data_IF_192156329155
#
_entry.id   IF_192156329155
#
_cell.length_a   1.000
_cell.length_b   1.000
_cell.length_c   1.000
_cell.angle_alpha   90.00
_cell.angle_beta   90.00
_cell.angle_gamma   90.00
#
_symmetry.space_group_name_H-M   'P 1'
#
loop_
_entity.id
_entity.type
_entity.pdbx_description
1 polymer ?
#
# COMPACT_ATOMS: atom_id res chain seq x y z
N UNK A 1 33.99 -39.29 -58.14
CA UNK A 1 33.22 -39.56 -56.59
C UNK A 1 31.70 -39.53 -57.80
N UNK A 2 31.12 -40.65 -57.13
CA UNK A 2 29.72 -40.58 -57.76
C UNK A 2 28.33 -40.00 -57.00
N UNK A 3 28.44 -38.98 -58.14
CA UNK A 3 27.67 -38.00 -57.53
C UNK A 3 26.36 -37.99 -56.92
N UNK A 4 25.42 -39.18 -58.08
CA UNK A 4 24.29 -39.81 -57.57
C UNK A 4 24.15 -40.46 -56.82
N UNK A 5 24.89 -41.27 -55.87
CA UNK A 5 25.18 -41.97 -54.75
C UNK A 5 25.36 -40.88 -53.54
N UNK A 6 25.62 -39.74 -54.11
CA UNK A 6 26.08 -38.76 -52.42
C UNK A 6 24.26 -38.20 -52.46
N UNK A 7 23.95 -37.36 -53.64
CA UNK A 7 22.42 -37.32 -53.74
C UNK A 7 21.37 -37.89 -52.96
N UNK A 8 22.07 -39.31 -53.17
CA UNK A 8 21.10 -39.99 -52.64
C UNK A 8 20.86 -40.30 -51.12
N UNK A 9 22.57 -40.42 -50.78
CA UNK A 9 22.32 -40.38 -49.51
C UNK A 9 21.96 -39.24 -48.43
N UNK A 10 21.90 -37.86 -48.91
CA UNK A 10 21.61 -36.71 -48.11
C UNK A 10 20.44 -36.76 -47.96
N UNK A 11 19.41 -37.21 -49.17
CA UNK A 11 18.17 -37.29 -49.21
C UNK A 11 17.60 -38.25 -48.19
N UNK A 12 18.30 -39.79 -48.13
CA UNK A 12 18.19 -40.27 -47.32
C UNK A 12 18.42 -39.87 -45.58
N UNK A 13 19.27 -39.44 -45.17
CA UNK A 13 19.70 -38.68 -44.01
C UNK A 13 19.23 -37.08 -43.32
N UNK A 14 18.57 -36.74 -44.57
CA UNK A 14 17.50 -35.60 -44.36
C UNK A 14 16.12 -36.16 -44.10
N UNK A 15 15.82 -37.63 -44.49
CA UNK A 15 14.32 -37.70 -44.25
C UNK A 15 14.55 -38.56 -43.17
N UNK A 16 16.07 -38.90 -42.56
CA UNK A 16 15.92 -39.64 -41.13
C UNK A 16 15.86 -38.57 -40.25
N UNK A 17 16.69 -37.36 -40.69
CA UNK A 17 16.55 -36.20 -39.31
C UNK A 17 14.89 -35.63 -39.30
N UNK A 18 14.80 -35.44 -39.90
CA UNK A 18 13.41 -34.61 -40.14
C UNK A 18 12.23 -35.98 -39.39
N UNK A 19 12.08 -37.27 -39.77
CA UNK A 19 12.04 -38.63 -39.19
C UNK A 19 11.97 -38.15 -37.34
N UNK A 20 13.45 -38.25 -37.56
CA UNK A 20 13.91 -38.19 -35.77
C UNK A 20 13.18 -36.57 -34.87
N UNK A 21 12.87 -35.59 -35.59
CA UNK A 21 12.86 -34.65 -35.25
C UNK A 21 10.90 -34.98 -35.51
N UNK A 22 10.85 -35.36 -35.81
CA UNK A 22 8.79 -35.81 -35.63
C UNK A 22 8.34 -36.48 -34.85
N UNK A 23 9.26 -37.81 -35.02
CA UNK A 23 9.47 -39.04 -33.70
C UNK A 23 9.70 -37.78 -32.18
N UNK A 24 10.69 -37.39 -32.11
CA UNK A 24 11.03 -36.56 -30.66
C UNK A 24 9.90 -35.47 -30.58
N UNK A 25 9.28 -34.78 -31.63
CA UNK A 25 7.99 -34.18 -30.78
C UNK A 25 6.88 -34.69 -30.76
N UNK A 26 7.06 -35.58 -31.01
CA UNK A 26 5.54 -36.59 -31.04
C UNK A 26 5.81 -37.01 -29.50
N UNK A 27 7.11 -37.25 -28.83
CA UNK A 27 7.45 -37.75 -27.59
C UNK A 27 7.49 -36.87 -26.71
N UNK A 28 8.10 -35.80 -26.94
CA UNK A 28 8.73 -34.81 -26.08
C UNK A 28 7.21 -33.58 -25.74
N UNK A 29 6.23 -33.16 -26.89
CA UNK A 29 5.22 -32.11 -26.98
C UNK A 29 4.06 -32.56 -25.78
N UNK A 30 3.75 -33.83 -25.89
CA UNK A 30 2.71 -34.04 -24.67
C UNK A 30 2.76 -33.96 -23.44
N UNK A 31 4.25 -34.53 -23.07
CA UNK A 31 4.71 -34.18 -21.61
C UNK A 31 5.64 -32.96 -21.37
N UNK A 32 5.78 -31.65 -22.67
CA UNK A 32 6.25 -30.58 -22.53
C UNK A 32 5.39 -29.23 -22.35
N UNK A 33 3.88 -29.64 -23.39
CA UNK A 33 3.12 -29.21 -23.40
C UNK A 33 2.10 -28.61 -21.93
N UNK A 34 1.88 -29.32 -20.92
CA UNK A 34 0.87 -29.04 -19.82
C UNK A 34 1.33 -28.77 -18.95
N UNK A 35 2.83 -29.02 -18.77
CA UNK A 35 3.91 -28.57 -17.98
C UNK A 35 3.82 -26.75 -18.05
N UNK A 36 4.67 -26.38 -19.30
CA UNK A 36 4.40 -25.37 -19.84
C UNK A 36 3.01 -24.63 -19.76
N UNK A 37 1.85 -24.72 -19.86
CA UNK A 37 0.75 -24.37 -19.70
C UNK A 37 0.23 -23.95 -18.01
N UNK A 38 0.44 -25.11 -17.07
CA UNK A 38 0.90 -24.69 -15.52
C UNK A 38 1.66 -23.76 -15.36
N UNK A 39 2.65 -23.74 -15.72
CA UNK A 39 4.09 -22.84 -15.68
C UNK A 39 3.67 -21.24 -15.91
N UNK A 40 2.87 -21.03 -16.96
CA UNK A 40 2.24 -19.85 -17.56
C UNK A 40 1.07 -19.64 -16.77
N UNK A 41 0.41 -20.47 -16.07
CA UNK A 41 -0.90 -19.82 -15.30
C UNK A 41 -0.59 -19.47 -14.08
N UNK A 42 0.47 -20.37 -13.18
CA UNK A 42 0.96 -19.71 -12.06
C UNK A 42 1.51 -18.35 -12.46
N UNK A 43 2.34 -17.92 -12.96
CA UNK A 43 3.62 -16.46 -13.78
C UNK A 43 2.56 -16.21 -13.78
N UNK A 44 0.97 -16.11 -14.57
CA UNK A 44 0.51 -15.18 -15.12
C UNK A 44 -0.51 -14.43 -13.64
N UNK A 45 -0.91 -15.92 -12.98
CA UNK A 45 -1.28 -15.55 -11.31
C UNK A 45 -0.59 -14.95 -10.71
N UNK A 46 0.46 -15.25 -10.71
CA UNK A 46 1.49 -14.52 -9.43
C UNK A 46 1.98 -12.72 -9.93
N UNK A 47 1.62 -12.85 -11.36
CA UNK A 47 1.45 -11.37 -11.96
C UNK A 47 0.08 -10.39 -11.62
N UNK A 48 -0.72 -11.62 -11.81
CA UNK A 48 -1.91 -11.03 -11.47
C UNK A 48 -2.17 -9.99 -10.20
N UNK A 49 -1.74 -11.46 -9.43
CA UNK A 49 -1.79 -10.81 -7.96
C UNK A 49 -1.22 -9.54 -7.47
N UNK A 50 0.22 -9.01 -8.35
CA UNK A 50 1.06 -7.87 -8.00
C UNK A 50 0.12 -7.23 -8.81
N UNK A 51 -0.36 -7.30 -10.08
CA UNK A 51 -1.07 -5.98 -10.38
C UNK A 51 -2.60 -5.47 -9.56
N UNK A 52 -3.15 -6.48 -9.10
CA UNK A 52 -4.04 -6.14 -8.14
C UNK A 52 -3.70 -5.55 -6.84
N UNK A 53 -2.59 -6.15 -6.01
CA UNK A 53 -2.52 -5.38 -5.01
C UNK A 53 -1.83 -4.04 -5.16
N UNK A 54 -1.20 -3.78 -6.27
CA UNK A 54 -0.98 -1.98 -6.55
C UNK A 54 -2.00 -1.37 -7.38
N UNK A 55 -3.33 -1.95 -7.95
CA UNK A 55 -4.18 -1.06 -8.76
C UNK A 55 -5.59 -1.50 -7.74
N UNK A 56 -6.04 -1.93 -7.29
CA UNK A 56 -7.59 -2.80 -7.54
C UNK A 56 -7.52 -2.65 -5.77
N UNK A 57 -6.75 -2.72 -4.82
CA UNK A 57 -6.87 -3.26 -3.44
C UNK A 57 -7.00 -2.00 -2.63
N UNK A 58 -7.41 -0.81 -3.25
CA UNK A 58 -7.41 0.21 -2.73
C UNK A 58 -9.11 0.70 -2.24
N UNK A 59 -9.74 -0.07 -3.89
CA UNK A 59 -11.52 -0.04 -3.60
C UNK A 59 -11.50 -1.77 -3.10
N UNK A 60 -11.01 -2.53 -3.56
CA UNK A 60 -11.60 -3.98 -2.98
C UNK A 60 -10.66 -4.61 -1.97
N UNK A 61 -10.43 -4.49 -0.87
CA UNK A 61 -9.52 -4.86 0.11
C UNK A 61 -8.30 -5.29 -0.70
N UNK A 62 -7.37 -5.56 0.68
CA UNK A 62 -6.09 -6.37 0.48
C UNK A 62 -6.29 -7.89 0.35
N UNK A 63 -7.18 -8.35 0.47
CA UNK A 63 -7.87 -9.70 0.24
C UNK A 63 -8.57 -9.97 -0.62
N UNK A 64 -8.98 -8.82 -1.16
CA UNK A 64 -10.47 -8.89 -2.25
C UNK A 64 -11.70 -8.79 -1.47
N UNK A 65 -12.00 -8.74 0.09
CA UNK A 65 -12.94 -8.79 0.86
C UNK A 65 -14.00 -7.48 0.34
N UNK A 66 -13.90 -7.06 -0.26
CA UNK A 66 -14.34 -5.57 -0.81
C UNK A 66 -14.23 -4.24 0.21
N UNK A 67 -15.21 -3.19 -0.31
CA UNK A 67 -14.95 -2.22 0.90
C UNK A 67 -15.59 -1.52 -0.14
N UNK A 68 -14.87 -0.16 -0.60
CA UNK A 68 -15.45 1.22 -1.62
C UNK A 68 -16.19 -0.04 -3.00
N UNK A 69 -15.29 -0.85 -3.38
CA UNK A 69 -15.81 -1.76 -4.67
C UNK A 69 -16.23 -3.07 -3.73
N UNK A 70 -16.80 -3.92 -5.09
CA UNK A 70 -17.61 -5.09 -4.47
C UNK A 70 -16.34 -5.82 -4.31
N UNK A 71 -16.77 -7.01 -3.33
CA UNK A 71 -16.03 -8.39 -3.05
C UNK A 71 -15.59 -8.72 -4.48
N UNK A 72 -14.00 -9.36 -4.57
CA UNK A 72 -14.09 -9.94 -5.83
C UNK A 72 -13.09 -10.97 -5.19
N UNK A 73 -12.68 -11.62 -3.70
CA UNK A 73 -12.31 -12.73 -3.74
C UNK A 73 -13.19 -13.65 -3.12
N UNK A 74 -14.20 -14.40 -4.00
CA UNK A 74 -15.68 -15.12 -4.08
C UNK A 74 -15.82 -16.33 -4.57
N UNK A 75 -16.58 -17.14 -4.05
CA UNK A 75 -16.93 -18.66 -4.26
C UNK A 75 -16.94 -18.81 -5.75
N UNK A 76 -17.82 -17.66 -6.25
CA UNK A 76 -18.44 -17.10 -7.64
C UNK A 76 -17.54 -17.41 -8.23
N UNK A 77 -16.33 -16.21 -8.59
CA UNK A 77 -15.40 -16.21 -9.35
C UNK A 77 -14.37 -17.20 -9.63
N UNK A 78 -14.51 -18.16 -8.47
CA UNK A 78 -13.41 -19.15 -8.40
C UNK A 78 -14.08 -20.47 -8.72
N UNK A 79 -15.43 -20.71 -8.95
CA UNK A 79 -15.50 -21.78 -9.45
C UNK A 79 -15.11 -22.38 -11.10
N UNK A 80 -14.90 -23.58 -11.32
CA UNK A 80 -14.09 -23.82 -12.46
C UNK A 80 -15.10 -25.12 -13.24
N UNK A 81 -16.45 -24.87 -13.15
CA UNK A 81 -17.35 -25.02 -14.05
C UNK A 81 -17.04 -24.26 -15.58
N UNK A 82 -17.02 -25.14 -16.59
CA UNK A 82 -16.65 -24.80 -17.66
C UNK A 82 -17.29 -23.30 -18.22
N UNK A 83 -18.67 -23.77 -17.81
CA UNK A 83 -19.71 -22.31 -18.12
C UNK A 83 -19.39 -21.13 -17.56
N UNK A 84 -19.17 -21.64 -15.80
CA UNK A 84 -19.20 -20.18 -15.25
C UNK A 84 -17.69 -19.30 -15.14
N UNK A 85 -16.82 -20.64 -15.42
CA UNK A 85 -15.16 -19.89 -15.70
C UNK A 85 -15.12 -18.91 -17.12
N UNK A 86 -16.20 -19.26 -17.74
CA UNK A 86 -15.98 -18.84 -19.22
C UNK A 86 -16.57 -16.91 -19.26
N UNK A 87 -17.42 -17.48 -18.29
CA UNK A 87 -19.03 -16.54 -17.91
C UNK A 87 -18.48 -15.14 -17.11
N UNK A 88 -17.67 -15.73 -16.38
CA UNK A 88 -16.75 -14.68 -14.98
C UNK A 88 -15.64 -14.30 -15.65
N UNK A 89 -15.08 -14.68 -16.39
CA UNK A 89 -13.38 -14.47 -17.19
C UNK A 89 -13.98 -13.22 -18.13
N UNK A 90 -15.08 -13.60 -19.18
CA UNK A 90 -15.41 -12.22 -20.19
C UNK A 90 -16.08 -11.10 -19.31
N UNK A 91 -16.82 -11.39 -18.52
CA UNK A 91 -17.54 -10.48 -17.44
C UNK A 91 -16.09 -9.45 -16.64
N UNK A 92 -15.25 -9.66 -16.26
CA UNK A 92 -13.69 -9.46 -15.54
C UNK A 92 -13.62 -8.74 -16.59
N UNK A 93 -13.25 -9.19 -17.57
CA UNK A 93 -12.00 -8.74 -18.79
C UNK A 93 -12.80 -7.64 -18.87
N UNK A 94 -14.01 -7.54 -19.64
CA UNK A 94 -15.09 -6.56 -20.05
C UNK A 94 -15.00 -5.69 -18.94
N UNK A 95 -15.30 -5.84 -17.51
CA UNK A 95 -15.14 -4.65 -16.83
C UNK A 95 -14.13 -3.92 -16.37
N UNK A 96 -13.04 -4.58 -16.04
CA UNK A 96 -11.58 -4.51 -15.82
C UNK A 96 -10.84 -3.10 -17.22
N UNK A 97 -11.45 -3.54 -18.67
CA UNK A 97 -11.29 -3.17 -19.56
C UNK A 97 -11.48 -1.94 -20.08
N UNK A 98 -12.92 -1.47 -19.79
CA UNK A 98 -13.60 -0.67 -20.01
C UNK A 98 -14.18 -0.06 -18.98
N UNK A 99 -13.81 -0.47 -17.58
CA UNK A 99 -14.89 0.37 -16.27
C UNK A 99 -16.12 0.04 -16.43
N UNK A 100 -17.07 0.20 -15.43
CA UNK A 100 -18.13 0.44 -15.49
C UNK A 100 -18.98 1.95 -15.31
N UNK A 101 -19.57 2.69 -16.32
CA UNK A 101 -20.34 3.23 -16.47
C UNK A 101 -21.32 3.84 -15.13
N UNK A 102 -21.31 4.58 -14.72
CA UNK A 102 -22.10 5.02 -13.66
C UNK A 102 -21.59 4.51 -12.20
N UNK A 103 -20.52 4.03 -12.48
CA UNK A 103 -19.49 3.94 -10.68
C UNK A 103 -18.25 4.41 -10.94
N UNK A 104 -17.42 4.50 -9.82
CA UNK A 104 -16.47 4.65 -9.45
C UNK A 104 -15.39 3.87 -10.06
N UNK A 105 -15.41 2.50 -11.08
CA UNK A 105 -15.07 1.87 -11.37
C UNK A 105 -14.09 2.57 -12.27
N UNK A 106 -12.75 2.70 -13.15
CA UNK A 106 -12.20 3.63 -14.13
C UNK A 106 -12.03 2.35 -14.96
N UNK A 107 -11.54 2.50 -16.17
CA UNK A 107 -11.16 1.73 -17.41
C UNK A 107 -9.59 1.69 -17.19
N UNK A 108 -9.56 0.23 -17.18
CA UNK A 108 -8.01 0.35 -17.18
C UNK A 108 -6.67 -0.07 -18.28
N UNK A 109 -7.94 -0.58 -19.70
CA UNK A 109 -7.23 -0.59 -20.44
C UNK A 109 -6.93 0.55 -21.13
N UNK A 110 -5.42 0.41 -21.52
CA UNK A 110 -4.88 1.68 -22.59
C UNK A 110 -5.80 1.86 -23.72
N UNK A 111 -5.99 1.54 -24.41
CA UNK A 111 -7.37 1.65 -25.72
C UNK A 111 -8.66 2.45 -25.20
N UNK A 112 -8.57 2.02 -23.68
CA UNK A 112 -9.72 2.72 -23.18
C UNK A 112 -9.75 3.70 -22.50
N UNK A 113 -8.57 4.18 -22.66
CA UNK A 113 -7.75 5.84 -21.38
C UNK A 113 -7.12 4.61 -19.91
N UNK A 114 -6.69 4.13 -19.52
CA UNK A 114 -6.26 3.36 -18.29
C UNK A 114 -4.76 3.10 -18.75
N UNK A 115 -4.32 2.51 -17.76
CA UNK A 115 -2.84 1.97 -17.61
C UNK A 115 -1.91 0.82 -17.61
N UNK A 116 -3.15 0.17 -18.08
CA UNK A 116 -2.77 -1.56 -18.45
C UNK A 116 -3.00 -2.09 -19.54
N UNK A 117 -1.66 -2.82 -20.29
CA UNK A 117 -2.32 -3.97 -21.53
C UNK A 117 -2.81 -4.76 -21.57
N UNK A 118 -3.10 -5.18 -22.96
CA UNK A 118 -3.90 -6.66 -22.90
C UNK A 118 -4.14 -7.48 -21.74
N UNK A 119 -2.50 -7.69 -21.93
CA UNK A 119 -1.79 -9.09 -21.26
C UNK A 119 -2.03 -8.94 -19.55
N UNK A 120 -1.44 -7.53 -18.92
CA UNK A 120 -2.05 -7.25 -17.72
C UNK A 120 -3.39 -7.30 -17.42
N UNK A 121 -4.18 -7.27 -18.10
CA UNK A 121 -5.95 -7.39 -17.72
C UNK A 121 -5.73 -9.03 -18.12
N UNK A 122 -5.80 -10.00 -19.04
CA UNK A 122 -5.71 -11.70 -18.89
C UNK A 122 -4.79 -11.78 -17.69
N UNK A 123 -3.49 -11.41 -17.29
CA UNK A 123 -2.97 -11.54 -15.77
C UNK A 123 -3.91 -11.55 -14.36
N UNK A 124 -4.65 -10.68 -15.08
CA UNK A 124 -6.12 -9.96 -13.37
C UNK A 124 -7.03 -10.72 -13.57
N UNK A 125 -7.35 -10.92 -14.61
CA UNK A 125 -8.18 -12.47 -14.75
C UNK A 125 -8.28 -14.18 -14.28
N UNK A 126 -6.67 -14.20 -14.89
CA UNK A 126 -6.44 -15.61 -14.27
C UNK A 126 -6.07 -15.11 -12.67
N UNK A 127 -5.68 -14.08 -12.36
CA UNK A 127 -5.28 -14.63 -10.47
C UNK A 127 -7.07 -14.72 -10.01
N UNK A 128 -8.06 -13.48 -10.50
CA UNK A 128 -9.17 -13.52 -9.85
C UNK A 128 -10.64 -14.74 -9.57
N UNK A 129 -10.06 -15.40 -11.24
CA UNK A 129 -10.65 -16.56 -11.16
C UNK A 129 -9.84 -17.99 -10.92
N UNK A 130 -8.16 -17.81 -10.63
CA UNK A 130 -7.59 -18.86 -10.04
C UNK A 130 -8.28 -20.02 -9.06
N UNK A 131 -8.41 -21.26 -9.33
CA UNK A 131 -8.87 -22.43 -8.32
C UNK A 131 -8.40 -22.47 -6.86
N UNK A 132 -9.01 -22.65 -5.98
CA UNK A 132 -8.98 -22.93 -4.73
C UNK A 132 -8.19 -23.91 -4.89
N UNK A 133 -6.88 -24.20 -3.62
CA UNK A 133 -6.07 -25.15 -3.06
C UNK A 133 -6.39 -25.17 -2.16
N UNK A 134 -7.19 -26.30 -1.56
CA UNK A 134 -7.55 -26.94 -0.30
C UNK A 134 -6.47 -26.84 0.92
N UNK A 135 -5.44 -27.23 0.54
CA UNK A 135 -3.86 -27.37 1.05
C UNK A 135 -3.42 -26.20 1.74
N UNK A 136 -4.10 -25.22 1.41
CA UNK A 136 -3.60 -23.95 1.50
C UNK A 136 -4.87 -22.99 2.53
N UNK A 137 -4.55 -22.16 3.30
CA UNK A 137 -5.75 -21.26 4.08
C UNK A 137 -4.86 -20.29 3.97
N UNK A 138 -6.56 -19.12 4.09
CA UNK A 138 -6.12 -17.62 4.48
C UNK A 138 -5.84 -17.45 6.28
N UNK A 139 -5.66 -16.26 6.66
CA UNK A 139 -5.35 -15.59 7.90
C UNK A 139 -6.88 -16.24 8.87
N UNK A 140 -7.89 -16.33 8.02
CA UNK A 140 -8.82 -16.77 8.99
C UNK A 140 -9.24 -18.02 8.95
N UNK A 141 -8.42 -19.21 8.33
CA UNK A 141 -8.37 -20.37 8.24
C UNK A 141 -9.38 -21.37 7.14
N UNK A 142 -9.82 -19.80 6.40
CA UNK A 142 -10.39 -20.76 5.18
C UNK A 142 -9.50 -20.99 4.09
N UNK A 143 -9.70 -22.10 3.41
CA UNK A 143 -9.32 -22.26 1.88
C UNK A 143 -8.95 -21.05 0.88
N UNK A 144 -7.75 -21.26 0.51
CA UNK A 144 -7.26 -20.28 -0.65
C UNK A 144 -6.17 -20.21 -1.41
N UNK A 145 -5.55 -19.71 -2.46
CA UNK A 145 -4.71 -20.30 -3.55
C UNK A 145 -3.43 -19.24 -3.19
N UNK A 146 -2.42 -19.72 -3.56
CA UNK A 146 -1.31 -19.08 -3.64
C UNK A 146 -0.96 -17.59 -4.16
N UNK A 147 -2.19 -16.85 -5.38
CA UNK A 147 -2.01 -15.83 -5.67
C UNK A 147 -2.59 -15.06 -5.07
N UNK A 148 -3.94 -15.49 -4.11
CA UNK A 148 -4.49 -14.78 -2.94
C UNK A 148 -3.58 -14.53 -1.53
N UNK A 149 -2.68 -15.31 -0.93
CA UNK A 149 -1.70 -15.46 -0.07
C UNK A 149 -0.54 -14.25 -0.83
N UNK A 150 -0.42 -14.51 -1.95
CA UNK A 150 0.60 -13.18 -2.67
C UNK A 150 0.24 -11.97 -2.73
N UNK A 151 -1.08 -12.01 -2.56
CA UNK A 151 -1.78 -11.02 -3.31
C UNK A 151 -2.17 -10.16 -1.74
N UNK A 152 -2.20 -10.57 -0.50
CA UNK A 152 -2.15 -9.99 0.63
C UNK A 152 -0.57 -9.77 1.03
N UNK A 153 0.13 -10.90 0.93
CA UNK A 153 1.66 -10.22 1.06
C UNK A 153 2.23 -9.14 0.22
N UNK A 154 1.92 -9.40 -0.73
CA UNK A 154 2.18 -8.05 -1.68
C UNK A 154 1.77 -6.41 -1.12
N UNK A 155 0.36 -6.80 -0.54
CA UNK A 155 -0.22 -5.81 -0.36
C UNK A 155 0.18 -5.32 0.92
N UNK A 156 0.99 -6.74 2.04
CA UNK A 156 0.96 -5.78 3.22
C UNK A 156 2.81 -5.21 2.98
N UNK A 157 3.32 -5.96 2.15
CA UNK A 157 4.73 -5.11 1.22
C UNK A 157 4.62 -4.08 0.37
N UNK A 158 3.25 -3.70 0.07
CA UNK A 158 3.22 -2.19 -0.45
C UNK A 158 2.61 -1.62 0.46
N UNK A 159 2.09 -2.09 1.95
CA UNK A 159 1.39 -1.05 2.79
C UNK A 159 3.11 -0.72 3.97
N UNK A 160 4.50 -1.99 3.23
CA UNK A 160 5.37 -1.60 3.82
C UNK A 160 6.26 -1.08 3.16
N UNK A 161 5.91 -0.91 1.75
CA UNK A 161 6.87 -0.03 0.50
C UNK A 161 5.92 1.10 0.14
N UNK A 162 4.87 1.06 0.55
CA UNK A 162 4.43 2.70 1.44
C UNK A 162 5.35 3.56 2.47
N UNK A 163 6.27 2.61 3.11
CA UNK A 163 7.18 3.02 4.28
C UNK A 163 8.63 2.83 3.07
N UNK A 164 8.83 2.24 1.69
CA UNK A 164 10.03 2.25 1.04
C UNK A 164 9.69 2.66 -0.41
N UNK A 165 10.28 4.21 -0.27
CA UNK A 165 10.60 4.45 -1.99
C UNK A 165 11.82 3.74 -1.98
N UNK A 166 11.42 3.73 -3.60
CA UNK A 166 12.97 3.56 -5.03
C UNK A 166 13.31 4.60 -5.26
N UNK A 167 15.23 4.59 -5.07
CA UNK A 167 16.15 5.90 -5.61
C UNK A 167 15.70 6.74 -6.01
N UNK A 168 15.41 7.79 -4.94
CA UNK A 168 15.32 9.35 -5.50
C UNK A 168 14.65 10.11 -4.05
N UNK A 169 14.23 9.22 -3.19
CA UNK A 169 13.57 10.12 -1.97
C UNK A 169 14.58 11.01 -0.97
N UNK A 170 13.98 12.20 -0.94
CA UNK A 170 14.76 13.14 0.52
C UNK A 170 13.91 12.45 1.87
N UNK A 171 14.72 12.40 2.89
CA UNK A 171 14.39 13.43 3.83
C UNK A 171 12.39 13.12 3.90
N UNK A 172 12.02 14.66 3.97
CA UNK A 172 10.75 14.56 3.64
C UNK A 172 9.94 14.09 3.58
N UNK A 173 9.96 13.21 2.34
CA UNK A 173 9.58 12.00 1.55
C UNK A 173 9.01 10.66 2.47
N UNK A 174 9.66 10.50 3.81
CA UNK A 174 9.41 9.25 4.11
C UNK A 174 8.58 10.00 5.39
N UNK A 175 9.13 10.97 5.99
CA UNK A 175 8.44 11.58 7.26
C UNK A 175 6.98 11.94 6.93
N UNK A 176 6.33 12.72 5.89
CA UNK A 176 4.95 12.48 5.24
C UNK A 176 4.22 10.95 5.20
N UNK A 177 5.00 9.75 5.26
CA UNK A 177 4.30 8.52 5.24
C UNK A 177 3.75 8.48 7.14
N UNK A 178 4.20 8.20 7.95
CA UNK A 178 3.96 7.86 9.42
C UNK A 178 3.99 8.78 10.64
N UNK A 179 3.56 10.11 10.37
CA UNK A 179 2.56 10.81 11.65
C UNK A 179 3.36 10.52 13.13
N UNK A 180 4.56 10.81 13.16
CA UNK A 180 5.34 11.42 14.86
C UNK A 180 6.30 11.71 13.95
N UNK A 181 6.44 13.04 14.91
CA UNK A 181 7.73 14.29 14.52
C UNK A 181 9.42 13.31 14.85
N UNK A 182 10.32 12.94 14.28
CA UNK A 182 11.17 12.27 14.21
C UNK A 182 11.99 12.75 15.62
N UNK A 183 11.52 14.28 16.10
CA UNK A 183 11.97 15.05 17.12
C UNK A 183 11.38 14.54 18.44
N UNK A 184 10.47 14.54 18.95
CA UNK A 184 9.71 13.65 19.81
C UNK A 184 10.52 12.13 19.91
N UNK A 185 10.44 11.60 19.22
CA UNK A 185 10.66 10.11 19.55
C UNK A 185 12.74 9.97 19.60
N UNK A 186 12.91 11.24 19.08
CA UNK A 186 14.89 11.25 19.46
C UNK A 186 15.13 12.08 20.66
N UNK A 187 14.08 13.31 21.05
CA UNK A 187 13.85 13.54 22.60
C UNK A 187 13.83 12.23 23.84
N UNK A 188 13.17 11.69 23.47
CA UNK A 188 12.69 10.23 24.19
C UNK A 188 13.44 9.64 24.47
N UNK A 189 14.38 9.35 23.23
CA UNK A 189 15.56 8.42 23.42
C UNK A 189 17.01 9.04 23.59
N UNK A 190 16.98 10.57 23.96
CA UNK A 190 18.30 11.07 24.14
C UNK A 190 18.98 11.30 23.22
N UNK A 191 18.37 11.26 21.69
CA UNK A 191 19.37 11.74 20.70
C UNK A 191 19.19 13.53 20.56
N UNK A 192 19.79 13.87 19.84
CA UNK A 192 19.79 15.58 19.23
C UNK A 192 18.84 15.53 18.53
N UNK A 193 17.41 17.18 18.63
CA UNK A 193 16.65 17.11 18.51
C UNK A 193 16.56 18.13 17.12
N UNK A 194 18.23 18.55 17.00
CA UNK A 194 18.18 20.13 16.62
C UNK A 194 18.94 19.88 15.19
N UNK A 195 19.73 18.51 14.87
CA UNK A 195 19.93 18.09 13.64
C UNK A 195 19.65 16.67 13.09
N UNK A 196 18.62 17.25 11.86
CA UNK A 196 17.50 16.25 11.06
C UNK A 196 18.36 15.20 10.15
N UNK A 197 19.52 15.45 10.38
CA UNK A 197 20.51 13.93 9.39
C UNK A 197 19.95 13.15 10.39
N UNK A 198 20.26 13.00 11.72
CA UNK A 198 20.35 11.97 12.65
C UNK A 198 18.85 11.15 12.88
N UNK A 199 17.88 11.41 12.06
CA UNK A 199 16.48 10.70 12.24
C UNK A 199 16.74 10.38 10.54
N UNK A 200 18.05 9.71 10.18
CA UNK A 200 17.77 8.98 8.96
C UNK A 200 18.85 8.58 8.74
N UNK A 201 19.84 8.67 9.80
CA UNK A 201 20.64 7.77 9.85
C UNK A 201 20.50 6.39 10.34
N UNK A 202 20.96 5.42 9.49
CA UNK A 202 20.53 4.32 10.00
C UNK A 202 20.73 3.74 11.67
N UNK A 203 20.28 3.45 12.44
CA UNK A 203 20.45 2.95 13.58
C UNK A 203 21.24 1.64 13.54
N UNK A 204 21.89 1.40 14.69
CA UNK A 204 22.88 0.19 14.49
C UNK A 204 21.90 -0.87 14.84
N UNK A 205 22.17 -1.94 14.05
CA UNK A 205 21.60 -3.40 14.52
C UNK A 205 21.53 -4.14 15.72
N UNK A 206 20.76 -4.28 16.53
CA UNK A 206 20.85 -5.07 18.20
C UNK A 206 20.43 -3.82 18.98
N UNK A 207 20.68 -2.62 18.30
CA UNK A 207 19.86 -1.30 19.47
C UNK A 207 18.89 -1.36 20.00
N UNK A 208 18.50 -1.03 21.20
CA UNK A 208 17.34 -0.49 21.83
C UNK A 208 16.69 0.55 21.64
N UNK A 209 15.51 0.77 20.88
CA UNK A 209 14.69 2.05 20.62
C UNK A 209 13.09 2.12 22.24
N UNK A 210 13.74 3.17 22.88
CA UNK A 210 13.00 3.54 23.82
C UNK A 210 11.49 4.09 23.03
N UNK A 211 10.10 3.34 23.35
CA UNK A 211 8.65 3.96 22.96
C UNK A 211 8.29 4.81 23.95
N UNK A 212 7.65 6.20 23.75
CA UNK A 212 6.80 6.65 24.80
C UNK A 212 5.69 5.95 25.57
N UNK A 213 5.51 6.08 26.97
CA UNK A 213 4.54 5.44 27.86
C UNK A 213 3.36 5.86 26.99
N UNK A 214 2.15 4.80 26.86
CA UNK A 214 0.92 4.67 26.88
C UNK A 214 -0.13 4.17 27.74
N UNK A 215 -1.61 4.67 27.67
CA UNK A 215 -2.43 4.07 29.01
C UNK A 215 -2.18 2.31 28.89
N UNK A 216 -1.78 1.63 28.16
CA UNK A 216 -1.18 0.24 28.10
C UNK A 216 -0.20 0.07 28.26
N UNK A 217 0.97 0.53 27.99
CA UNK A 217 2.48 0.64 28.81
C UNK A 217 3.16 2.03 29.35
N UNK A 218 2.32 1.65 30.48
CA UNK A 218 2.52 3.04 31.56
C UNK A 218 3.79 3.27 31.51
N UNK A 219 5.22 2.27 31.44
CA UNK A 219 6.23 2.79 31.56
C UNK A 219 7.13 2.50 30.28
N UNK A 220 6.21 2.94 29.10
CA UNK A 220 6.88 2.94 27.71
C UNK A 220 7.04 1.07 27.25
N UNK A 221 7.66 1.19 26.53
CA UNK A 221 8.47 0.28 25.54
C UNK A 221 9.64 0.04 25.33
N UNK A 222 10.34 -1.45 25.05
CA UNK A 222 11.44 -0.96 24.59
C UNK A 222 11.74 -2.48 23.21
N UNK A 223 11.78 -1.50 21.91
CA UNK A 223 11.91 -2.20 21.10
C UNK A 223 13.45 -2.55 20.67
N UNK A 224 13.67 -3.75 19.73
CA UNK A 224 14.80 -4.27 19.62
C UNK A 224 15.26 -4.31 17.86
N UNK A 225 16.29 -3.35 17.47
CA UNK A 225 16.77 -3.27 16.49
C UNK A 225 16.60 -4.56 15.57
N UNK A 226 16.20 -4.76 14.88
CA UNK A 226 16.38 -6.42 14.00
C UNK A 226 17.37 -5.88 12.48
N UNK A 227 16.71 -4.90 11.90
CA UNK A 227 17.78 -4.90 10.84
C UNK A 227 19.26 -3.87 11.07
N UNK A 228 19.82 -3.57 9.92
CA UNK A 228 21.03 -2.53 9.46
C UNK A 228 20.58 -1.79 9.53
N UNK A 229 19.65 -1.26 8.48
CA UNK A 229 18.80 -0.14 8.27
C UNK A 229 17.95 0.39 8.51
N UNK A 230 17.24 -0.08 9.62
CA UNK A 230 16.65 0.70 10.37
C UNK A 230 16.90 2.20 10.82
N UNK A 231 15.73 3.14 10.61
CA UNK A 231 15.70 3.96 11.25
C UNK A 231 15.02 4.43 12.60
N UNK A 232 15.36 5.66 13.32
CA UNK A 232 14.09 6.14 14.31
C UNK A 232 12.82 6.05 13.71
N UNK A 233 12.59 7.05 12.37
CA UNK A 233 11.62 6.69 11.87
C UNK A 233 10.55 5.54 11.75
N UNK A 234 11.28 4.52 11.03
CA UNK A 234 10.57 2.54 10.31
C UNK A 234 9.97 2.18 12.01
N UNK A 235 11.41 2.55 13.03
CA UNK A 235 10.37 2.27 14.52
C UNK A 235 8.95 2.69 15.34
N UNK A 236 8.93 4.09 14.94
CA UNK A 236 7.93 4.95 15.03
C UNK A 236 6.54 4.07 14.51
N UNK A 237 6.88 4.07 12.87
CA UNK A 237 5.76 3.53 11.95
C UNK A 237 5.14 2.21 12.28
N UNK A 238 6.18 1.45 12.92
CA UNK A 238 5.92 -0.15 12.93
C UNK A 238 5.17 -0.15 14.18
N UNK A 239 5.35 0.76 15.12
CA UNK A 239 4.71 0.73 16.46
C UNK A 239 3.39 1.41 16.46
N UNK A 240 2.45 2.61 15.37
CA UNK A 240 1.76 2.48 15.60
C UNK A 240 1.68 4.36 16.26
N UNK A 241 2.61 4.56 16.72
CA UNK A 241 2.83 5.47 17.96
C UNK A 241 2.08 7.08 17.63
N UNK A 242 1.71 7.18 16.36
CA UNK A 242 0.83 8.99 16.24
C UNK A 242 -0.58 8.48 16.38
N UNK A 243 -0.80 7.32 15.73
CA UNK A 243 -2.33 6.96 16.17
C UNK A 243 -2.82 6.83 17.74
N UNK A 244 -2.07 6.04 18.57
CA UNK A 244 -1.71 5.89 20.00
C UNK A 244 -1.82 7.51 20.85
N UNK A 245 -1.26 8.41 20.07
CA UNK A 245 -0.92 9.94 20.91
C UNK A 245 -2.92 10.69 20.14
N UNK A 246 -3.08 10.31 19.36
CA UNK A 246 -4.23 11.05 18.90
C UNK A 246 -5.43 10.93 19.68
N UNK A 247 -5.09 9.34 19.88
CA UNK A 247 -6.57 8.31 20.90
C UNK A 247 -6.38 8.18 22.00
N UNK A 248 -5.12 8.75 22.51
CA UNK A 248 -4.75 9.56 23.91
C UNK A 248 -5.85 10.76 24.42
N UNK A 249 -4.92 11.65 23.60
CA UNK A 249 -5.26 13.26 23.79
C UNK A 249 -7.06 13.31 24.08
N UNK A 250 -7.36 12.22 22.81
CA UNK A 250 -9.17 12.47 22.88
C UNK A 250 -9.60 11.69 24.13
N UNK A 251 -9.28 10.52 24.66
CA UNK A 251 -9.63 10.08 25.79
C UNK A 251 -10.28 8.58 25.09
N UNK A 252 -10.13 8.33 23.72
CA UNK A 252 -10.31 7.02 23.23
C UNK A 252 -9.78 5.64 23.31
N UNK A 253 -10.65 4.65 23.69
CA UNK A 253 -9.97 3.83 23.73
C UNK A 253 -9.12 2.60 22.75
N UNK A 254 -8.51 2.31 22.88
CA UNK A 254 -7.58 1.53 21.68
C UNK A 254 -7.12 0.44 22.24
N UNK A 255 -6.08 -0.60 21.32
CA UNK A 255 -4.98 -1.23 21.59
C UNK A 255 -4.53 -1.75 20.33
N UNK A 256 -2.78 -1.80 20.96
CA UNK A 256 -1.93 -2.18 20.10
C UNK A 256 -1.22 -3.65 20.11
N UNK A 257 -1.40 -4.26 19.06
CA UNK A 257 -0.48 -5.69 18.93
C UNK A 257 0.71 -5.25 18.95
N UNK A 258 1.58 -5.67 19.82
CA UNK A 258 3.18 -5.55 19.75
C UNK A 258 3.78 -6.50 18.81
N UNK A 259 3.06 -7.72 18.27
CA UNK A 259 3.87 -8.72 17.59
C UNK A 259 3.43 -8.76 16.33
N UNK A 260 2.30 -8.04 16.08
CA UNK A 260 1.97 -8.06 14.90
C UNK A 260 1.71 -6.42 14.46
N UNK A 261 1.87 -5.45 15.17
CA UNK A 261 2.36 -4.24 14.73
C UNK A 261 0.83 -3.81 14.31
N UNK A 262 -0.27 -3.87 14.71
CA UNK A 262 -1.62 -3.16 14.56
C UNK A 262 -2.32 -2.35 15.77
N UNK A 263 -2.99 -1.29 15.15
CA UNK A 263 -3.48 -0.49 15.90
C UNK A 263 -4.68 -0.54 15.74
N UNK A 264 -5.91 -0.98 17.13
CA UNK A 264 -7.79 -1.06 16.69
C UNK A 264 -7.86 -0.16 17.35
N UNK A 265 -8.83 0.87 17.21
CA UNK A 265 -9.50 1.38 18.11
C UNK A 265 -10.75 0.76 18.65
N UNK A 266 -11.38 1.34 20.34
CA UNK A 266 -12.06 0.63 21.09
C UNK A 266 -13.62 1.32 21.31
N UNK A 267 -14.48 0.93 20.87
CA UNK A 267 -15.72 1.63 21.93
C UNK A 267 -15.46 1.69 23.51
N UNK A 268 -16.53 2.19 24.10
CA UNK A 268 -16.90 2.07 25.52
C UNK A 268 -17.04 0.82 25.86
N UNK A 269 -17.49 -0.22 25.40
CA UNK A 269 -17.39 -1.77 26.18
C UNK A 269 -16.12 -2.23 25.35
N UNK A 270 -15.28 -1.91 24.41
CA UNK A 270 -13.91 -2.78 24.93
C UNK A 270 -14.31 -3.05 23.53
N UNK A 271 -14.62 -2.87 22.45
CA UNK A 271 -15.43 -3.96 21.04
C UNK A 271 -14.29 -2.72 20.33
N UNK A 272 -13.85 -3.72 19.05
CA UNK A 272 -13.35 -2.94 17.83
C UNK A 272 -14.19 -2.33 17.10
N UNK A 273 -13.82 -0.84 16.94
CA UNK A 273 -14.78 -0.04 15.92
C UNK A 273 -13.90 0.55 14.51
N UNK A 274 -14.54 0.23 13.55
CA UNK A 274 -13.66 0.52 11.97
C UNK A 274 -13.35 2.06 11.39
N UNK A 275 -13.66 2.68 12.93
CA UNK A 275 -13.29 4.18 12.54
C UNK A 275 -14.23 5.35 13.58
N UNK A 276 -14.11 6.49 13.11
CA UNK A 276 -14.54 7.45 13.80
C UNK A 276 -16.20 7.78 13.36
N UNK A 277 -17.09 8.16 14.30
CA UNK A 277 -18.22 8.83 13.40
C UNK A 277 -18.18 10.22 12.75
N UNK A 278 -18.40 10.23 11.82
CA UNK A 278 -18.90 11.82 11.12
C UNK A 278 -19.41 12.77 11.80
N UNK A 279 -18.60 14.00 12.01
CA UNK A 279 -19.12 14.83 12.96
C UNK A 279 -18.49 14.83 14.28
N UNK A 280 -17.68 13.60 14.79
CA UNK A 280 -17.20 13.82 16.26
C UNK A 280 -16.11 14.75 16.18
N UNK A 281 -15.33 15.24 17.13
CA UNK A 281 -14.59 16.41 17.41
C UNK A 281 -13.37 15.86 17.89
N UNK A 282 -12.19 15.90 17.12
CA UNK A 282 -11.30 15.59 18.57
C UNK A 282 -10.02 16.86 18.15
N UNK A 283 -9.47 17.02 19.95
CA UNK A 283 -8.37 17.66 20.08
C UNK A 283 -7.28 16.14 19.32
N UNK A 284 -6.51 17.91 18.33
CA UNK A 284 -4.90 17.86 18.31
C UNK A 284 -3.52 18.19 19.10
N UNK A 285 -2.45 17.47 18.89
CA UNK A 285 -1.55 18.76 19.68
C UNK A 285 -0.74 20.30 19.58
N UNK A 286 -0.58 20.64 20.59
CA UNK A 286 -0.23 21.94 20.77
C UNK A 286 0.86 22.24 19.54
N UNK A 287 0.82 23.22 18.73
CA UNK A 287 1.96 23.73 18.74
C UNK A 287 2.68 23.50 17.28
N UNK A 288 1.51 22.68 16.31
CA UNK A 288 1.17 22.41 14.91
C UNK A 288 2.05 23.19 14.07
N UNK A 289 3.53 22.74 13.40
CA UNK A 289 3.73 23.33 12.17
C UNK A 289 3.49 22.18 10.89
N UNK A 290 2.92 23.38 9.64
CA UNK A 290 2.57 22.98 8.34
C UNK A 290 3.87 22.59 7.35
N UNK A 291 4.45 21.62 7.26
CA UNK A 291 5.15 21.57 5.64
C UNK A 291 4.22 21.66 4.73
N UNK A 292 4.83 22.73 3.72
CA UNK A 292 3.62 23.08 2.33
C UNK A 292 4.44 22.09 1.07
N UNK A 293 3.20 21.59 0.42
CA UNK A 293 3.46 20.48 -0.73
C UNK A 293 3.88 21.27 -1.98
N UNK A 294 4.04 20.47 -3.15
CA UNK A 294 3.94 21.08 -4.04
C UNK A 294 2.46 21.81 -4.46
N UNK A 295 2.40 22.73 -5.17
CA UNK A 295 0.36 22.74 -5.51
C UNK A 295 -0.34 23.40 -4.31
N UNK A 296 0.83 23.73 -2.80
CA UNK A 296 -0.18 24.60 -1.87
C UNK A 296 -0.19 26.01 -1.99
N UNK A 297 -0.94 26.38 -1.65
CA UNK A 297 -1.46 27.87 -1.47
C UNK A 297 -1.85 28.37 0.25
N UNK A 298 -1.75 29.55 0.06
CA UNK A 298 -2.18 29.74 1.75
C UNK A 298 -3.64 29.37 1.51
N UNK A 299 -4.59 29.44 1.07
CA UNK A 299 -5.98 28.44 0.70
C UNK A 299 -5.79 27.54 0.91
N UNK A 300 -5.16 26.98 0.20
CA UNK A 300 -5.55 25.55 0.18
C UNK A 300 -5.68 24.80 1.34
N UNK A 301 -4.16 25.42 2.28
CA UNK A 301 -3.28 25.17 3.51
C UNK A 301 -4.67 25.62 4.51
N UNK A 302 -4.98 26.43 4.44
CA UNK A 302 -5.99 27.35 5.46
C UNK A 302 -7.24 26.32 5.24
N UNK A 303 -8.16 26.43 4.30
CA UNK A 303 -9.10 25.68 4.11
C UNK A 303 -8.69 23.87 4.78
N UNK A 304 -7.36 23.46 4.34
CA UNK A 304 -7.42 22.25 4.57
C UNK A 304 -7.71 21.89 6.33
N UNK A 305 -7.05 23.05 6.79
CA UNK A 305 -6.91 22.42 8.12
C UNK A 305 -8.31 23.27 9.11
N UNK A 306 -8.90 23.86 8.00
CA UNK A 306 -10.35 24.62 9.00
C UNK A 306 -9.74 25.39 9.72
N UNK A 307 -9.00 26.75 9.05
CA UNK A 307 -8.66 27.76 9.91
C UNK A 307 -8.70 29.04 9.02
N UNK A 308 -8.52 30.23 9.25
CA UNK A 308 -8.41 31.45 8.45
C UNK A 308 -7.23 31.66 8.01
N UNK A 309 -7.36 32.05 6.68
CA UNK A 309 -6.25 32.50 6.00
C UNK A 309 -5.14 33.33 6.76
N UNK A 310 -5.55 34.73 7.24
CA UNK A 310 -5.08 35.55 7.84
C UNK A 310 -4.42 35.34 9.22
N UNK A 311 -5.08 34.06 10.26
CA UNK A 311 -4.69 33.72 10.93
C UNK A 311 -3.29 32.53 10.79
N UNK A 312 -3.03 32.08 9.64
CA UNK A 312 -2.26 31.27 8.78
C UNK A 312 -1.54 32.29 8.74
N UNK A 313 -1.31 33.51 7.94
CA UNK A 313 -0.67 34.67 7.64
C UNK A 313 0.47 35.30 9.02
N UNK A 314 -0.84 35.46 9.54
CA UNK A 314 -0.26 36.52 10.82
C UNK A 314 1.14 35.58 11.50
N UNK A 315 1.02 34.18 11.54
CA UNK A 315 2.17 33.43 12.55
C UNK A 315 3.13 33.39 11.74
N UNK A 316 3.03 33.39 9.92
CA UNK A 316 4.38 33.23 9.16
C UNK A 316 4.79 34.97 8.51
N UNK A 317 4.14 35.54 9.18
CA UNK A 317 4.40 36.89 8.16
C UNK A 317 5.68 37.16 7.42
N UNK A 318 6.45 36.91 8.29
CA UNK A 318 7.80 37.17 7.53
C UNK A 318 8.63 36.50 6.40
N UNK A 319 7.48 34.93 6.47
CA UNK A 319 7.74 34.00 5.02
C UNK A 319 6.76 33.99 3.91
N UNK A 320 5.28 34.50 4.43
CA UNK A 320 4.27 35.06 3.31
C UNK A 320 3.70 36.03 3.68
N UNK A 321 3.76 37.15 4.52
CA UNK A 321 3.37 38.29 4.40
C UNK A 321 3.04 39.13 2.76
N UNK A 322 4.11 38.42 1.78
CA UNK A 322 3.70 39.37 0.72
C UNK A 322 3.01 38.30 -0.32
N UNK A 323 2.69 37.37 -0.04
CA UNK A 323 2.36 36.17 -0.93
C UNK A 323 0.79 36.33 -0.80
N UNK A 324 0.30 36.65 -2.19
CA UNK A 324 -1.32 36.33 -2.60
C UNK A 324 -2.16 35.13 -1.79
N UNK A 325 -3.32 35.10 -1.54
CA UNK A 325 -3.64 33.46 -0.83
C UNK A 325 -4.06 32.63 -2.14
N UNK A 326 -3.34 32.53 -3.08
CA UNK A 326 -3.56 31.88 -4.37
C UNK A 326 -2.17 31.58 -4.87
N UNK A 327 -1.01 32.12 -4.50
CA UNK A 327 -0.02 32.20 -4.79
C UNK A 327 0.82 30.75 -4.19
N UNK A 328 1.67 30.15 -5.35
CA UNK A 328 2.40 29.29 -4.94
C UNK A 328 3.07 29.26 -3.49
N UNK A 329 3.58 28.11 -2.45
CA UNK A 329 4.02 28.37 -1.62
C UNK A 329 5.46 27.29 -1.82
N UNK A 330 6.50 27.87 -1.49
CA UNK A 330 7.86 27.01 -2.12
C UNK A 330 7.45 25.30 -1.36
N UNK A 331 8.11 24.07 -1.99
CA UNK A 331 7.48 23.25 -1.57
C UNK A 331 9.10 23.07 -0.26
N UNK A 332 8.05 22.59 0.60
CA UNK A 332 8.78 22.00 2.36
C UNK A 332 9.00 23.26 3.40
N UNK A 333 8.23 24.77 2.88
CA UNK A 333 8.70 25.88 3.48
C UNK A 333 7.46 24.84 4.86
N UNK A 334 8.33 25.41 6.38
CA UNK A 334 7.44 25.71 7.39
C UNK A 334 6.49 26.54 7.84
N UNK A 335 5.14 26.28 7.92
CA UNK A 335 4.62 27.07 8.04
C UNK A 335 3.60 26.76 9.93
N UNK A 336 3.62 27.83 10.78
CA UNK A 336 3.52 27.70 12.22
C UNK A 336 2.09 27.76 11.65
N UNK A 337 1.13 26.47 12.45
CA UNK A 337 -0.31 26.88 12.57
C UNK A 337 -0.95 27.62 13.35
N UNK A 338 -1.65 28.20 13.64
CA UNK A 338 -2.50 28.81 14.31
C UNK A 338 -3.22 27.50 15.46
N UNK A 339 -3.24 27.52 16.96
CA UNK A 339 -3.91 26.05 17.62
C UNK A 339 -4.68 26.03 17.23
N UNK A 340 -4.58 24.75 16.88
CA UNK A 340 -5.78 23.61 16.07
C UNK A 340 -6.51 23.14 17.01
N UNK A 341 -7.66 23.71 18.14
CA UNK A 341 -8.28 23.05 19.45
C UNK A 341 -8.69 21.78 18.96
N UNK A 342 -9.65 21.95 17.96
CA UNK A 342 -10.89 20.68 17.46
C UNK A 342 -10.31 20.58 16.18
N UNK A 343 -10.56 19.35 15.53
CA UNK A 343 -11.19 18.92 14.32
C UNK A 343 -12.48 18.28 14.07
N UNK A 344 -13.18 18.10 13.03
CA UNK A 344 -14.40 18.13 12.83
C UNK A 344 -14.09 16.35 11.73
N UNK A 345 -13.97 14.96 11.97
CA UNK A 345 -14.47 14.02 11.28
C UNK A 345 -15.50 13.98 10.17
N UNK A 346 -14.91 13.06 9.14
CA UNK A 346 -15.93 13.45 8.06
C UNK A 346 -16.15 11.92 7.59
N UNK A 347 -15.99 11.08 8.27
CA UNK A 347 -16.62 9.74 8.34
C UNK A 347 -14.95 8.83 8.05
N UNK A 348 -14.06 9.81 8.89
CA UNK A 348 -12.63 9.23 8.45
C UNK A 348 -12.41 8.00 9.83
N UNK A 349 -11.59 7.14 9.41
CA UNK A 349 -10.68 6.49 10.54
C UNK A 349 -9.71 7.62 11.35
N UNK A 350 -9.53 7.13 12.90
CA UNK A 350 -8.25 8.00 13.48
C UNK A 350 -6.96 8.03 12.96
N UNK A 351 -6.64 6.81 11.67
CA UNK A 351 -5.65 6.99 11.13
C UNK A 351 -5.66 7.84 9.85
N UNK A 352 -7.12 7.78 9.10
CA UNK A 352 -7.01 8.74 8.49
C UNK A 352 -6.85 10.07 8.62
N UNK A 353 -7.83 10.18 9.94
CA UNK A 353 -7.59 11.55 10.85
C UNK A 353 -6.04 11.67 10.59
N UNK A 354 -5.57 11.28 11.58
CA UNK A 354 -4.36 11.49 11.69
C UNK A 354 -3.09 11.50 10.16
N UNK A 355 -3.36 10.72 8.89
CA UNK A 355 -3.22 10.89 7.85
C UNK A 355 -3.01 11.95 7.02
N UNK A 356 -4.91 12.91 7.48
CA UNK A 356 -4.39 14.11 6.80
C UNK A 356 -4.15 15.43 7.48
N UNK A 357 -3.61 15.24 8.78
CA UNK A 357 -2.79 16.06 9.38
C UNK A 357 -0.83 15.74 9.38
N UNK A 358 -1.10 14.92 8.22
CA UNK A 358 0.39 14.08 8.62
C UNK A 358 1.64 15.21 8.04
N UNK A 359 1.22 16.52 7.53
CA UNK A 359 2.21 17.49 6.97
C UNK A 359 2.26 19.17 8.85
N UNK A 360 1.94 17.94 9.65
CA UNK A 360 1.46 18.98 10.99
C UNK A 360 2.54 18.00 12.03
N UNK A 361 3.56 19.30 12.38
CA UNK A 361 4.46 18.34 13.42
C UNK A 361 3.83 18.95 14.94
N UNK A 362 3.83 18.62 16.14
CA UNK A 362 3.70 19.47 17.50
C UNK A 362 4.90 20.18 17.69
N UNK A 363 4.50 21.57 18.15
CA UNK A 363 5.83 22.40 18.31
C UNK A 363 6.58 22.57 19.45
#
# INVERSE_FOLDING_TARGET
>A
MNTQKQIFLVVVLFFLFVGSCAAYAVVDLPYRSPIREEYHLEESIERGALLFANNCRSCHGNSGEGGVGLPLNTAAFKDQDPLKLKANRHLLERTVSCGRAGTLMPAWLNTSGGALNERQIEHIVDFLTAPIDTTLVDENGNPTNTGWLEAVEFAHVLNQDISAIVSGDTLAAIARAHNIGPKELAAYNGLPTDDPALFDAPVVKGSRAKIPPTPQFPEGRIVTIYTENDTVRKIAEAQHVGAAIVAELNKLPFKIDAKRGTFTLLDSSGQAIFGLFPGQKLALPEGATYATVAGDTLATVAGRHSIAVAALVDLNKDMVGALAEEDQLPPDLTLVLPQIKEYVVKGQSLEEVAAGYGNVTAG
#
